data_IF_215047634624
#
_entry.id   IF_215047634624
#
_cell.length_a   1.000
_cell.length_b   1.000
_cell.length_c   1.000
_cell.angle_alpha   90.00
_cell.angle_beta   90.00
_cell.angle_gamma   90.00
#
_symmetry.space_group_name_H-M   'P 1'
#
loop_
_entity.id
_entity.type
_entity.pdbx_description
1 polymer ?
#
# COMPACT_ATOMS: atom_id res chain seq x y z
N UNK A 1 -21.39 3.06 -30.71
CA UNK A 1 -21.29 4.11 -30.23
C UNK A 1 -20.74 3.84 -28.49
N UNK A 2 -19.87 3.40 -28.35
CA UNK A 2 -19.49 3.31 -26.99
C UNK A 2 -18.73 4.64 -25.96
N UNK A 3 -19.70 5.62 -25.97
CA UNK A 3 -18.96 6.77 -25.41
C UNK A 3 -17.96 6.22 -24.00
N UNK A 4 -16.91 6.99 -23.78
CA UNK A 4 -16.17 7.08 -22.46
C UNK A 4 -16.89 7.21 -21.34
N UNK A 5 -16.75 5.50 -20.27
CA UNK A 5 -17.73 6.36 -19.16
C UNK A 5 -16.36 7.47 -18.64
N UNK A 6 -17.10 8.19 -18.38
CA UNK A 6 -16.90 9.34 -17.61
C UNK A 6 -16.93 8.62 -15.82
N UNK A 7 -15.78 7.94 -15.09
CA UNK A 7 -15.71 7.07 -14.05
C UNK A 7 -16.40 8.67 -12.71
N UNK A 8 -17.12 8.13 -12.32
CA UNK A 8 -18.03 8.94 -11.29
C UNK A 8 -17.33 10.08 -10.60
N UNK A 9 -16.62 11.57 -10.97
CA UNK A 9 -16.22 11.84 -10.36
C UNK A 9 -15.88 12.08 -8.79
N UNK A 10 -15.09 12.10 -8.14
CA UNK A 10 -14.79 11.98 -6.62
C UNK A 10 -14.38 11.02 -5.70
N UNK A 11 -13.18 11.03 -4.64
CA UNK A 11 -12.39 10.63 -3.82
C UNK A 11 -13.12 9.78 -2.87
N UNK A 12 -14.13 10.34 -2.30
CA UNK A 12 -14.89 9.93 -1.36
C UNK A 12 -15.68 8.14 -1.16
N UNK A 13 -16.17 7.58 -2.45
CA UNK A 13 -16.07 6.15 -2.42
C UNK A 13 -15.18 5.49 -2.61
N UNK A 14 -13.85 5.57 -2.90
CA UNK A 14 -13.32 4.92 -3.25
C UNK A 14 -12.36 4.64 -1.82
N UNK A 15 -11.89 5.93 -1.17
CA UNK A 15 -11.66 6.57 -0.23
C UNK A 15 -12.21 5.79 1.36
N UNK A 16 -13.62 5.89 1.31
CA UNK A 16 -14.42 4.64 2.13
C UNK A 16 -13.85 3.77 1.95
N UNK A 17 -13.96 2.78 0.96
CA UNK A 17 -14.04 1.26 0.36
C UNK A 17 -12.51 1.20 0.89
N UNK A 18 -11.25 1.77 0.54
CA UNK A 18 -9.87 1.50 0.60
C UNK A 18 -9.60 1.48 2.04
N UNK A 19 -10.66 2.28 2.97
CA UNK A 19 -9.91 2.45 4.01
C UNK A 19 -10.78 1.19 5.23
N UNK A 20 -12.13 0.96 4.80
CA UNK A 20 -12.92 0.01 5.47
C UNK A 20 -12.15 -1.49 4.88
N UNK A 21 -11.81 -1.55 3.73
CA UNK A 21 -11.07 -3.30 3.25
C UNK A 21 -9.52 -2.81 3.55
N UNK A 22 -8.10 -1.59 3.68
CA UNK A 22 -7.61 -1.69 3.99
C UNK A 22 -7.35 -1.62 5.62
N UNK A 23 -8.06 -1.14 6.26
CA UNK A 23 -8.07 -1.31 7.85
C UNK A 23 -8.67 -2.41 8.25
N UNK A 24 -9.82 -3.15 7.82
CA UNK A 24 -10.08 -4.31 8.42
C UNK A 24 -8.79 -5.36 8.16
N UNK A 25 -8.16 -5.13 6.96
CA UNK A 25 -6.90 -5.98 6.28
C UNK A 25 -5.57 -6.14 7.14
N UNK A 26 -5.32 -5.38 7.58
CA UNK A 26 -4.27 -4.54 8.07
C UNK A 26 -4.20 -4.89 9.89
N UNK A 27 -5.77 -4.67 10.04
CA UNK A 27 -6.72 -5.60 11.51
C UNK A 27 -5.87 -6.93 11.74
N UNK A 28 -6.59 -7.39 10.73
CA UNK A 28 -6.23 -8.89 10.62
C UNK A 28 -4.56 -9.34 10.84
N UNK A 29 -3.53 -8.63 10.23
CA UNK A 29 -2.16 -8.71 10.38
C UNK A 29 -1.47 -8.67 11.35
N UNK A 30 -2.46 -7.87 12.24
CA UNK A 30 -1.97 -7.46 13.94
C UNK A 30 -2.36 -8.83 14.45
N UNK A 31 -3.62 -9.27 14.26
CA UNK A 31 -4.18 -10.56 15.06
C UNK A 31 -3.41 -11.58 15.43
N UNK A 32 -2.11 -12.34 13.92
CA UNK A 32 -1.58 -13.31 14.58
C UNK A 32 -0.52 -12.88 15.39
N UNK A 33 0.08 -12.44 15.79
CA UNK A 33 1.30 -11.82 16.16
C UNK A 33 0.47 -11.92 17.71
N UNK A 34 -0.35 -11.23 17.89
CA UNK A 34 -1.46 -10.78 19.04
C UNK A 34 -1.79 -12.51 19.80
N UNK A 35 -2.98 -13.38 18.97
CA UNK A 35 -2.87 -14.62 18.76
C UNK A 35 -1.72 -15.82 19.63
N UNK A 36 -0.42 -15.64 18.71
CA UNK A 36 0.63 -16.47 18.90
C UNK A 36 1.16 -15.85 20.60
N UNK A 37 1.63 -14.53 20.52
CA UNK A 37 1.34 -14.34 22.00
C UNK A 37 0.67 -15.07 22.65
N UNK A 38 -0.41 -14.73 22.90
CA UNK A 38 -1.30 -15.01 23.83
C UNK A 38 -1.23 -16.94 23.98
N UNK A 39 -1.40 -17.56 23.17
CA UNK A 39 -1.02 -18.75 23.23
C UNK A 39 0.37 -19.41 24.05
N UNK A 40 0.92 -18.83 24.04
CA UNK A 40 2.71 -18.57 24.19
C UNK A 40 3.68 -19.27 23.57
N UNK A 41 3.80 -18.96 22.29
CA UNK A 41 4.22 -20.07 20.73
C UNK A 41 6.01 -18.75 21.01
N UNK A 42 5.17 -17.66 21.42
CA UNK A 42 7.17 -16.28 21.32
C UNK A 42 7.03 -15.89 23.08
N UNK A 43 8.12 -15.93 23.59
CA UNK A 43 8.35 -15.72 25.04
C UNK A 43 7.63 -14.10 25.50
N UNK A 44 7.02 -14.07 26.52
CA UNK A 44 6.06 -13.04 26.89
C UNK A 44 6.98 -12.19 28.23
N UNK A 45 7.13 -10.84 28.10
CA UNK A 45 7.40 -10.20 29.07
C UNK A 45 6.48 -9.47 29.29
N UNK A 46 6.29 -9.48 30.63
CA UNK A 46 5.04 -8.71 31.17
C UNK A 46 5.76 -6.93 31.55
N UNK A 47 6.92 -7.19 31.55
CA UNK A 47 7.56 -5.48 32.00
C UNK A 47 6.93 -5.32 30.90
N UNK A 48 6.95 -5.52 29.62
CA UNK A 48 6.64 -4.52 28.46
C UNK A 48 5.23 -4.20 27.78
N UNK A 49 4.58 -5.25 28.42
CA UNK A 49 3.05 -4.75 27.87
C UNK A 49 2.16 -4.42 28.73
N UNK A 50 2.00 -4.39 30.23
CA UNK A 50 1.51 -3.34 31.28
C UNK A 50 0.59 -2.10 31.11
N UNK A 51 1.46 -1.60 30.26
CA UNK A 51 0.86 -0.04 29.70
C UNK A 51 0.90 -0.49 28.39
N UNK A 52 0.57 -1.26 27.71
CA UNK A 52 0.98 -1.10 25.88
C UNK A 52 -1.17 -1.41 25.83
N UNK A 53 -1.38 -1.89 26.38
CA UNK A 53 -2.82 -2.46 26.49
C UNK A 53 -3.81 -1.00 25.38
N UNK A 54 -3.88 0.16 26.64
CA UNK A 54 -3.89 1.34 26.33
C UNK A 54 -3.49 1.90 24.62
N UNK A 55 -2.09 1.35 24.66
CA UNK A 55 -1.36 2.08 23.30
C UNK A 55 -2.13 1.19 22.62
N UNK A 56 -2.06 -0.13 22.44
CA UNK A 56 -2.16 -0.94 21.69
C UNK A 56 -3.58 -0.54 20.93
N UNK A 57 -4.66 -0.64 21.65
CA UNK A 57 -6.00 0.13 20.88
C UNK A 57 -6.08 1.56 20.56
N UNK A 58 -5.55 1.77 20.85
CA UNK A 58 -5.31 3.75 20.30
C UNK A 58 -5.09 3.21 19.10
N UNK A 59 -3.76 2.76 18.81
CA UNK A 59 -3.20 2.40 17.40
C UNK A 59 -4.05 1.21 16.40
N UNK A 60 -4.55 0.54 17.26
CA UNK A 60 -5.82 -0.12 16.46
C UNK A 60 -6.81 0.22 15.88
N UNK A 61 -7.62 1.67 17.08
CA UNK A 61 -8.79 2.30 16.41
C UNK A 61 -8.60 3.59 15.56
N UNK A 62 -7.20 3.98 15.60
CA UNK A 62 -7.08 5.60 15.31
C UNK A 62 -5.45 5.53 14.45
N UNK A 63 -4.78 4.64 14.84
CA UNK A 63 -3.51 4.50 14.09
C UNK A 63 -3.50 3.56 12.89
N UNK A 64 -3.98 2.92 12.86
CA UNK A 64 -4.39 1.89 11.55
C UNK A 64 -5.35 2.95 10.28
N UNK A 65 -6.42 3.28 10.70
CA UNK A 65 -7.35 3.65 9.47
C UNK A 65 -6.33 4.93 8.97
N UNK A 66 -6.07 5.83 9.81
CA UNK A 66 -5.24 6.90 9.97
C UNK A 66 -4.10 6.42 8.96
N UNK A 67 -3.20 5.79 9.19
CA UNK A 67 -2.02 5.49 8.38
C UNK A 67 -2.39 4.76 7.32
N UNK A 68 -3.59 4.02 6.74
CA UNK A 68 -4.10 3.33 5.84
C UNK A 68 -4.57 4.61 5.05
N UNK A 69 -5.17 5.57 5.58
CA UNK A 69 -5.30 7.11 4.22
C UNK A 69 -4.21 7.43 4.27
N UNK A 70 -3.35 8.10 4.82
CA UNK A 70 -2.09 8.73 4.47
C UNK A 70 -1.18 7.93 3.65
N UNK A 71 -1.46 7.05 3.81
CA UNK A 71 -0.68 5.39 2.95
C UNK A 71 -0.90 5.51 1.14
N UNK A 72 -2.80 5.93 1.30
CA UNK A 72 -3.24 5.53 0.31
C UNK A 72 -2.62 6.86 -0.43
N UNK A 73 -3.43 8.10 0.04
CA UNK A 73 -2.70 9.76 -0.86
C UNK A 73 -1.29 9.43 -1.06
N UNK A 74 -0.29 9.00 -0.21
CA UNK A 74 1.17 9.17 -0.59
C UNK A 74 1.31 8.34 -1.70
N UNK A 75 0.86 7.08 -1.14
CA UNK A 75 1.67 5.96 -2.49
C UNK A 75 0.72 6.18 -4.01
N UNK A 76 -0.52 6.70 -3.73
CA UNK A 76 -1.12 6.78 -5.16
C UNK A 76 -0.53 8.22 -5.60
N UNK A 77 0.13 9.22 -5.12
CA UNK A 77 0.90 10.56 -5.63
C UNK A 77 2.19 10.08 -5.91
N UNK A 78 2.66 8.94 -5.51
CA UNK A 78 4.09 8.57 -5.90
C UNK A 78 3.66 7.63 -7.34
N UNK A 79 2.84 6.88 -7.26
CA UNK A 79 2.43 6.10 -8.35
C UNK A 79 1.96 6.88 -9.13
N UNK A 80 1.15 7.78 -9.45
CA UNK A 80 0.64 8.36 -10.72
C UNK A 80 2.04 9.65 -10.76
N UNK A 81 2.60 9.88 -9.84
CA UNK A 81 4.19 11.25 -10.55
C UNK A 81 4.97 9.95 -11.56
N UNK A 82 4.96 8.71 -11.18
CA UNK A 82 5.69 7.73 -12.11
C UNK A 82 4.86 7.63 -13.59
N UNK A 83 3.45 6.90 -13.17
CA UNK A 83 3.07 7.24 -14.61
C UNK A 83 2.70 8.51 -15.24
N UNK A 84 3.19 9.60 -14.64
CA UNK A 84 3.32 10.88 -15.65
C UNK A 84 4.91 11.12 -16.29
N UNK A 85 5.67 10.15 -15.83
CA UNK A 85 7.21 10.25 -16.46
C UNK A 85 7.31 9.32 -17.32
N UNK A 86 6.39 7.85 -17.26
CA UNK A 86 6.27 7.17 -18.24
C UNK A 86 4.92 7.57 -19.67
N UNK A 87 4.73 9.23 -19.30
CA UNK A 87 3.65 9.62 -20.21
C UNK A 87 2.03 8.99 -20.40
N UNK A 88 2.00 8.02 -19.23
CA UNK A 88 0.80 7.32 -19.10
C UNK A 88 -0.75 8.25 -18.40
N UNK A 89 -0.08 8.95 -17.10
CA UNK A 89 -1.33 9.46 -16.11
C UNK A 89 -2.33 10.15 -16.83
N UNK A 90 -2.38 10.31 -18.16
CA UNK A 90 -3.78 10.99 -18.60
C UNK A 90 -5.33 10.87 -18.00
N UNK A 91 -5.32 9.93 -17.32
CA UNK A 91 -6.87 9.57 -16.76
C UNK A 91 -6.81 10.55 -15.33
N UNK A 92 -5.96 10.95 -15.10
CA UNK A 92 -5.81 11.85 -13.68
C UNK A 92 -5.69 11.20 -12.74
N UNK A 93 -4.89 12.31 -11.85
CA UNK A 93 -4.62 11.44 -10.31
C UNK A 93 -5.78 10.55 -9.66
N UNK A 94 -7.12 10.85 -9.40
CA UNK A 94 -8.23 10.54 -8.88
C UNK A 94 -8.54 9.19 -9.43
N UNK A 95 -7.99 8.76 -10.88
CA UNK A 95 -7.87 7.27 -11.14
C UNK A 95 -7.02 6.82 -10.61
N UNK A 96 -5.73 6.90 -10.71
CA UNK A 96 -4.68 6.40 -9.97
C UNK A 96 -4.92 6.30 -8.55
N UNK A 97 -5.05 6.81 -7.62
CA UNK A 97 -5.78 6.75 -6.63
C UNK A 97 -6.95 5.49 -5.79
N UNK A 98 -8.30 5.63 -7.27
CA UNK A 98 -9.37 5.07 -6.92
C UNK A 98 -8.90 3.31 -7.20
N UNK A 99 -7.70 2.85 -7.92
CA UNK A 99 -7.17 1.66 -8.44
C UNK A 99 -6.73 1.30 -6.67
N UNK A 100 -5.60 2.26 -6.30
CA UNK A 100 -5.01 2.16 -5.39
C UNK A 100 -6.13 1.77 -3.95
N UNK A 101 -7.29 2.26 -3.94
CA UNK A 101 -8.45 2.48 -2.83
C UNK A 101 -8.71 0.66 -3.32
N UNK A 102 -9.52 0.56 -4.49
CA UNK A 102 -10.14 -0.23 -4.77
C UNK A 102 -8.71 -2.02 -4.24
N UNK A 103 -7.55 -2.17 -4.81
CA UNK A 103 -6.83 -2.65 -4.57
C UNK A 103 -6.98 -3.37 -3.10
N UNK A 104 -6.65 -1.80 -1.86
CA UNK A 104 -7.10 -2.71 -0.38
C UNK A 104 -8.05 -3.97 -0.34
N UNK A 105 -8.85 -4.12 -0.97
CA UNK A 105 -9.58 -5.32 -1.06
C UNK A 105 -8.46 -6.44 -0.65
N UNK A 106 -7.36 -6.61 -1.22
CA UNK A 106 -6.71 -7.93 -1.03
C UNK A 106 -5.76 -8.02 -0.05
N UNK A 107 -5.95 -7.07 0.93
CA UNK A 107 -5.52 -7.29 2.14
C UNK A 107 -6.34 -8.18 3.30
N UNK A 108 -7.95 -8.52 2.60
CA UNK A 108 -8.43 -9.97 2.86
C UNK A 108 -7.41 -11.17 2.94
N UNK A 109 -6.65 -11.64 2.72
CA UNK A 109 -5.91 -12.52 2.42
C UNK A 109 -4.98 -12.28 4.13
N UNK A 110 -5.02 -11.54 4.41
CA UNK A 110 -4.04 -11.01 5.85
C UNK A 110 -4.87 -11.92 6.75
N UNK A 111 -6.02 -12.50 6.42
CA UNK A 111 -6.30 -14.14 7.61
C UNK A 111 -6.12 -15.26 7.40
N UNK A 112 -4.72 -15.25 6.46
CA UNK A 112 -3.85 -16.40 6.26
C UNK A 112 -3.19 -16.00 7.29
N UNK A 113 -2.22 -16.93 8.58
CA UNK A 113 -1.23 -16.76 8.98
C UNK A 113 0.07 -17.02 8.10
N UNK A 114 0.84 -16.06 8.22
CA UNK A 114 2.36 -16.16 7.69
C UNK A 114 2.29 -16.27 6.23
N UNK A 115 1.65 -16.45 5.83
CA UNK A 115 1.51 -16.57 4.14
C UNK A 115 0.54 -14.96 3.57
N UNK A 116 -0.56 -14.74 4.17
CA UNK A 116 -1.39 -14.02 4.00
C UNK A 116 -1.12 -12.61 3.49
N UNK A 117 0.03 -12.17 4.26
CA UNK A 117 0.51 -10.78 3.45
C UNK A 117 1.13 -11.16 2.26
N UNK A 118 1.79 -12.06 2.07
CA UNK A 118 2.73 -12.31 0.60
C UNK A 118 1.69 -12.26 -0.46
N UNK A 119 0.23 -13.22 -0.17
CA UNK A 119 -0.28 -13.36 -1.55
C UNK A 119 -1.06 -12.29 -1.77
N UNK A 120 -1.87 -11.20 -0.46
CA UNK A 120 -2.04 -9.76 -0.65
C UNK A 120 -1.00 -8.98 -1.04
N UNK A 121 0.31 -8.93 -1.14
CA UNK A 121 0.98 -8.33 -1.82
C UNK A 121 0.98 -8.73 -3.82
N UNK A 122 0.74 -9.91 -3.61
CA UNK A 122 1.15 -10.21 -5.35
C UNK A 122 -0.08 -10.22 -5.57
N UNK A 123 -1.27 -10.33 -5.10
CA UNK A 123 -2.79 -10.02 -5.80
C UNK A 123 -2.57 -7.89 -5.40
N UNK A 124 -2.60 -7.52 -4.88
CA UNK A 124 -2.94 -6.11 -4.69
C UNK A 124 -1.92 -5.27 -5.63
N UNK A 125 -0.76 -6.34 -5.93
CA UNK A 125 0.04 -5.60 -7.35
C UNK A 125 -1.19 -6.31 -8.56
N UNK A 126 -1.46 -7.03 -8.83
CA UNK A 126 -1.87 -7.72 -10.31
C UNK A 126 -3.36 -6.83 -10.35
N UNK A 127 -4.03 -6.61 -9.13
CA UNK A 127 -5.24 -5.85 -9.08
C UNK A 127 -4.72 -4.09 -9.83
N UNK A 128 -3.87 -3.32 -9.28
CA UNK A 128 -3.06 -2.22 -9.42
C UNK A 128 -2.43 -2.32 -11.11
N UNK A 129 -1.71 -3.59 -11.86
CA UNK A 129 -1.23 -3.32 -12.62
C UNK A 129 -2.21 -2.99 -13.95
N UNK A 130 -3.63 -4.20 -13.93
CA UNK A 130 -5.00 -4.33 -14.10
C UNK A 130 -5.56 -3.21 -14.56
N UNK A 131 -6.18 -2.74 -13.15
CA UNK A 131 -6.46 -1.39 -12.77
C UNK A 131 -6.31 0.18 -13.34
N UNK A 132 -5.09 -0.22 -13.53
CA UNK A 132 -4.03 1.16 -14.11
C UNK A 132 -3.98 0.97 -15.48
N UNK A 133 -4.08 -0.23 -16.26
CA UNK A 133 -3.74 -0.06 -17.59
C UNK A 133 -5.53 -0.21 -18.21
N UNK A 134 -6.30 -0.33 -17.20
CA UNK A 134 -7.62 0.16 -17.85
C UNK A 134 -7.97 1.36 -17.60
N UNK A 135 -8.02 1.79 -16.66
CA UNK A 135 -8.34 3.44 -16.17
C UNK A 135 -7.74 4.65 -16.70
N UNK A 136 -6.14 4.18 -17.22
CA UNK A 136 -5.43 5.33 -17.99
C UNK A 136 -5.78 5.03 -19.42
N UNK A 137 -6.06 3.81 -19.74
CA UNK A 137 -5.79 3.54 -21.48
C UNK A 137 -4.65 3.32 -21.42
N UNK A 138 -3.53 3.10 -21.21
CA UNK A 138 -1.68 2.80 -21.32
C UNK A 138 -2.13 1.41 -21.53
N UNK A 139 -0.78 0.90 -22.08
CA UNK A 139 -0.07 -0.55 -21.65
C UNK A 139 0.63 -0.84 -20.92
N UNK A 140 0.49 -2.61 -20.62
CA UNK A 140 0.86 -3.21 -19.46
C UNK A 140 2.32 -2.44 -19.09
N UNK A 141 2.79 -2.57 -20.57
CA UNK A 141 4.24 -2.53 -20.09
C UNK A 141 4.81 -0.88 -19.72
N UNK A 142 4.23 -0.25 -19.75
CA UNK A 142 4.04 1.12 -19.12
C UNK A 142 3.58 1.23 -18.06
N UNK A 143 2.77 0.58 -17.22
CA UNK A 143 2.26 0.62 -16.22
C UNK A 143 3.20 -0.22 -15.21
N UNK A 144 4.15 -1.14 -15.96
CA UNK A 144 5.21 -2.01 -15.26
C UNK A 144 6.43 -1.20 -15.58
N UNK A 145 6.47 -0.12 -16.04
CA UNK A 145 7.76 0.79 -15.95
C UNK A 145 7.53 1.73 -15.00
N UNK A 146 6.26 1.87 -14.71
CA UNK A 146 5.98 3.38 -13.84
C UNK A 146 5.65 2.35 -12.34
N UNK A 147 5.85 1.06 -12.07
CA UNK A 147 6.03 0.48 -10.63
C UNK A 147 8.04 0.31 -10.67
N UNK A 148 8.73 0.11 -11.58
CA UNK A 148 10.10 0.22 -11.69
C UNK A 148 10.52 1.11 -11.47
N UNK A 149 10.09 2.37 -12.00
CA UNK A 149 10.88 3.47 -11.56
C UNK A 149 11.25 4.06 -10.05
N UNK A 150 10.32 4.01 -9.26
CA UNK A 150 10.45 4.03 -7.86
C UNK A 150 11.71 3.38 -7.41
N UNK A 151 11.72 2.28 -7.50
CA UNK A 151 12.79 1.24 -7.10
C UNK A 151 14.17 1.34 -7.84
N UNK A 152 14.11 2.08 -9.15
CA UNK A 152 15.37 2.28 -9.42
C UNK A 152 16.10 4.09 -8.97
N UNK A 153 14.73 4.63 -8.92
CA UNK A 153 15.22 5.86 -8.25
C UNK A 153 16.07 5.68 -6.75
N UNK A 154 14.98 5.03 -6.11
CA UNK A 154 15.76 4.81 -4.95
C UNK A 154 17.66 4.00 -4.66
N UNK A 155 17.57 3.00 -5.73
CA UNK A 155 19.29 2.87 -5.77
C UNK A 155 20.08 3.69 -6.00
N UNK A 156 19.78 4.80 -6.91
CA UNK A 156 20.37 5.85 -7.52
C UNK A 156 20.55 6.71 -6.32
N UNK A 157 19.67 6.96 -5.51
CA UNK A 157 19.91 7.98 -4.38
C UNK A 157 20.35 7.12 -2.87
N UNK A 158 20.66 5.85 -3.00
CA UNK A 158 21.24 5.38 -2.05
C UNK A 158 22.58 5.12 -2.44
N UNK A 159 23.21 4.70 -3.82
CA UNK A 159 24.36 4.69 -4.36
C UNK A 159 25.16 6.21 -4.44
N UNK A 160 24.05 7.33 -4.54
CA UNK A 160 25.00 9.25 -4.56
C UNK A 160 24.89 9.12 -3.06
N UNK A 161 24.28 9.03 -1.89
CA UNK A 161 24.70 9.06 -0.56
C UNK A 161 25.98 7.91 -0.14
N UNK A 162 25.56 6.82 -0.44
CA UNK A 162 26.68 6.29 0.55
C UNK A 162 28.11 5.86 -0.51
N UNK A 163 28.22 6.20 -1.87
CA UNK A 163 29.59 6.11 -2.44
C UNK A 163 30.39 7.30 -1.50
N UNK A 164 30.27 9.01 -1.24
CA UNK A 164 30.45 9.60 -0.82
C UNK A 164 31.28 8.94 0.77
N UNK A 165 30.02 8.50 1.53
CA UNK A 165 30.62 7.98 2.71
C UNK A 165 31.68 6.82 2.91
N UNK A 166 31.27 6.04 2.15
CA UNK A 166 32.58 5.19 1.46
C UNK A 166 34.15 5.30 1.72
N UNK A 167 33.79 7.03 0.34
CA UNK A 167 35.17 7.89 0.08
C UNK A 167 35.61 8.88 1.04
N UNK A 168 35.40 8.83 2.31
CA UNK A 168 35.56 9.22 3.42
C UNK A 168 35.74 8.75 4.63
N UNK A 169 35.72 7.08 4.39
CA UNK A 169 35.84 6.77 5.55
C UNK A 169 36.97 5.29 5.35
N UNK A 170 37.41 5.24 4.13
CA UNK A 170 38.65 4.92 3.08
C UNK A 170 39.41 5.45 2.74
#
# INVERSE_FOLDING_TARGET
MFKARRYPEGIREPLAFGLLSGGFGDMLAFFWPVLLFSLGFVPFDDSVFGPLDRILIVTLMVGIPLAVVLNMFFYSGILHLMLLIVRGGGGGYQATFRVVAYSQAALVWNIIPFMGAWIATVWKLVIQIIGLHEIHHISYARVMMAFLLPILIFFVLIAMALVPLLMLLF
#
